data_IF_282482915507
#
_entry.id   IF_282482915507
#
_cell.length_a   1.000
_cell.length_b   1.000
_cell.length_c   1.000
_cell.angle_alpha   90.00
_cell.angle_beta   90.00
_cell.angle_gamma   90.00
#
_symmetry.space_group_name_H-M   'P 1'
#
loop_
_entity.id
_entity.type
_entity.pdbx_description
1 polymer ?
#
# COMPACT_ATOMS: atom_id res chain seq x y z
N UNK A 1 9.95 14.57 13.87
CA UNK A 1 10.67 15.96 14.17
C UNK A 1 10.39 16.92 12.84
N UNK A 2 10.41 18.31 12.96
CA UNK A 2 10.50 19.32 12.27
C UNK A 2 11.01 19.21 10.70
N UNK A 3 12.15 18.20 10.43
CA UNK A 3 12.78 18.07 9.81
C UNK A 3 11.87 16.55 8.67
N UNK A 4 11.04 16.13 9.28
CA UNK A 4 10.28 15.16 8.77
C UNK A 4 9.18 15.80 8.02
N UNK A 5 8.83 16.82 9.01
CA UNK A 5 7.79 17.78 8.42
C UNK A 5 8.47 18.24 7.29
N UNK A 6 9.37 18.83 7.43
CA UNK A 6 9.29 19.49 6.69
C UNK A 6 10.27 18.90 5.02
N UNK A 7 10.30 17.39 5.05
CA UNK A 7 10.45 16.43 4.05
C UNK A 7 9.01 16.00 2.92
N UNK A 8 7.89 16.03 3.89
CA UNK A 8 6.70 15.94 3.23
C UNK A 8 5.51 16.80 2.96
N UNK A 9 6.41 17.99 3.69
CA UNK A 9 5.56 19.42 3.45
C UNK A 9 6.41 20.25 2.35
N UNK A 10 7.16 20.30 2.08
CA UNK A 10 8.21 21.21 0.89
C UNK A 10 8.86 20.99 -0.35
N UNK A 11 8.11 21.99 -0.90
CA UNK A 11 8.23 22.28 -2.49
C UNK A 11 9.45 21.56 -3.54
N UNK A 12 10.62 21.57 -2.22
CA UNK A 12 11.64 21.83 -3.01
C UNK A 12 12.65 20.24 -2.70
N UNK A 13 12.38 18.94 -1.95
CA UNK A 13 12.89 17.71 -2.10
C UNK A 13 11.93 16.80 -2.57
N UNK A 14 10.20 17.04 -2.44
CA UNK A 14 9.37 16.11 -2.56
C UNK A 14 8.74 16.42 -3.91
N UNK A 15 9.24 17.69 -4.50
CA UNK A 15 8.83 17.87 -6.13
C UNK A 15 8.78 17.25 -7.30
N UNK A 16 7.78 16.34 -7.50
CA UNK A 16 8.17 15.44 -8.80
C UNK A 16 8.16 13.81 -7.96
N UNK A 17 7.60 13.31 -7.45
CA UNK A 17 6.90 12.20 -6.61
C UNK A 17 5.73 12.22 -7.05
N UNK A 18 5.29 11.42 -8.15
CA UNK A 18 4.03 11.28 -8.98
C UNK A 18 3.01 10.65 -8.13
N UNK A 19 3.56 9.69 -7.37
CA UNK A 19 2.74 9.27 -5.86
C UNK A 19 2.02 9.89 -4.68
N UNK A 20 2.73 11.19 -4.32
CA UNK A 20 3.01 11.96 -3.32
C UNK A 20 0.99 12.63 -3.62
N UNK A 21 0.11 12.58 -4.72
CA UNK A 21 -0.69 13.31 -4.82
C UNK A 21 -1.60 12.08 -4.33
N UNK A 22 -1.74 11.16 -4.73
CA UNK A 22 -2.45 9.82 -3.81
C UNK A 22 -2.97 9.93 -2.15
N UNK A 23 -1.47 10.33 -1.90
CA UNK A 23 -1.60 9.99 -0.28
C UNK A 23 -2.45 10.75 0.55
N UNK A 24 -1.97 11.71 -0.17
CA UNK A 24 -3.52 12.71 0.38
C UNK A 24 -4.75 12.48 0.33
N UNK A 25 -5.17 11.31 -0.57
CA UNK A 25 -6.79 10.63 -1.00
C UNK A 25 -6.77 9.99 -0.16
N UNK A 26 -5.47 9.62 -0.01
CA UNK A 26 -5.94 7.50 1.12
C UNK A 26 -6.11 8.38 2.53
N UNK A 27 -4.94 9.17 3.03
CA UNK A 27 -5.17 9.74 4.58
C UNK A 27 -6.77 10.71 4.66
N UNK A 28 -7.16 11.82 3.42
CA UNK A 28 -8.53 12.23 3.89
C UNK A 28 -9.55 10.70 4.17
N UNK A 29 -9.94 10.03 2.86
CA UNK A 29 -10.66 9.28 2.69
C UNK A 29 -9.96 8.55 4.33
N UNK A 30 -8.91 7.66 4.74
CA UNK A 30 -9.35 7.23 5.74
C UNK A 30 -9.43 7.83 7.23
N UNK A 31 -9.35 9.37 7.05
CA UNK A 31 -9.48 9.91 8.31
C UNK A 31 -11.04 10.20 8.53
N UNK A 32 -11.71 10.53 6.93
CA UNK A 32 -13.20 10.41 7.41
C UNK A 32 -13.82 8.62 7.45
N UNK A 33 -13.74 7.89 7.31
CA UNK A 33 -13.96 6.47 7.40
C UNK A 33 -14.14 6.67 8.94
N UNK A 34 -13.01 6.34 9.83
CA UNK A 34 -13.00 6.64 10.89
C UNK A 34 -13.26 7.91 11.89
N UNK A 35 -13.19 8.79 12.02
CA UNK A 35 -14.14 9.74 12.40
C UNK A 35 -15.83 10.13 11.96
N UNK A 36 -16.14 10.13 10.75
CA UNK A 36 -17.19 10.43 10.43
C UNK A 36 -17.75 11.85 9.75
N UNK A 37 -16.28 12.58 10.03
CA UNK A 37 -16.43 14.23 9.68
C UNK A 37 -16.07 14.45 8.35
N UNK A 38 -16.85 14.61 7.39
CA UNK A 38 -16.78 15.28 6.39
C UNK A 38 -16.58 17.23 6.15
N UNK A 39 -16.57 17.50 7.34
CA UNK A 39 -16.22 18.84 7.05
C UNK A 39 -14.74 19.20 7.20
N UNK A 40 -14.12 18.47 7.03
CA UNK A 40 -12.47 18.58 7.04
C UNK A 40 -12.65 18.61 5.46
N UNK A 41 -13.59 18.21 4.57
CA UNK A 41 -13.33 18.44 3.25
C UNK A 41 -13.06 20.08 2.92
N UNK A 42 -13.76 20.79 3.93
CA UNK A 42 -14.36 22.41 3.71
C UNK A 42 -13.20 23.27 4.46
N UNK A 43 -12.51 22.54 4.88
CA UNK A 43 -11.33 23.53 5.59
C UNK A 43 -10.21 24.23 4.62
N UNK A 44 -10.04 25.31 4.86
CA UNK A 44 -9.05 26.15 4.14
C UNK A 44 -7.31 26.09 4.36
N UNK A 45 -7.00 25.14 3.47
CA UNK A 45 -5.83 25.04 3.25
C UNK A 45 -4.89 25.55 2.05
N UNK A 46 -3.31 26.04 2.34
CA UNK A 46 -2.93 27.01 1.70
C UNK A 46 -2.16 26.04 0.55
N UNK A 47 -1.86 26.64 -0.54
CA UNK A 47 -1.29 26.15 -1.68
C UNK A 47 0.11 26.60 -1.57
N UNK A 48 1.45 25.88 -1.46
CA UNK A 48 2.65 26.49 -1.54
C UNK A 48 3.19 27.15 -0.24
N UNK A 49 2.29 27.18 0.94
CA UNK A 49 2.49 27.81 2.49
C UNK A 49 2.22 29.33 2.00
N UNK A 50 0.89 29.77 0.97
CA UNK A 50 0.66 31.04 0.55
C UNK A 50 -0.72 30.95 0.66
N UNK A 51 -1.10 31.76 1.85
CA UNK A 51 -3.02 31.99 2.73
C UNK A 51 -3.09 32.59 1.34
N UNK A 52 -2.83 33.27 0.54
CA UNK A 52 -3.69 33.67 -0.70
C UNK A 52 -4.03 33.08 -1.30
N UNK A 53 -3.62 31.83 -1.84
CA UNK A 53 -4.17 30.16 -2.57
C UNK A 53 -5.17 29.43 -1.72
N UNK A 54 -4.96 29.31 -0.58
CA UNK A 54 -5.98 29.03 0.54
C UNK A 54 -6.98 28.36 -0.64
N UNK A 55 -7.59 27.38 -0.48
CA UNK A 55 -9.03 26.45 -0.76
C UNK A 55 -9.09 25.63 -0.11
N UNK A 56 -10.42 24.91 -0.02
CA UNK A 56 -10.76 23.88 0.82
C UNK A 56 -10.27 22.78 0.41
N UNK A 57 -10.13 21.84 0.87
CA UNK A 57 -9.46 20.38 1.19
C UNK A 57 -9.92 19.50 -0.15
N UNK A 58 -11.02 20.11 -0.24
CA UNK A 58 -11.74 18.78 -1.35
C UNK A 58 -11.57 19.45 -2.88
N UNK A 59 -10.83 20.60 -2.71
CA UNK A 59 -10.01 21.22 -4.35
C UNK A 59 -8.81 20.64 -4.36
N UNK A 60 -8.13 20.52 -3.37
CA UNK A 60 -6.39 19.74 -3.34
C UNK A 60 -6.96 18.49 -3.81
N UNK A 61 -8.02 17.19 -2.99
CA UNK A 61 -8.14 16.15 -3.27
C UNK A 61 -8.47 15.74 -5.36
N UNK A 62 -8.94 16.69 -5.73
CA UNK A 62 -9.50 17.17 -6.98
C UNK A 62 -8.22 17.40 -7.56
N UNK A 63 -7.34 18.08 -7.00
CA UNK A 63 -6.25 18.09 -7.90
C UNK A 63 -5.37 17.14 -7.94
N UNK A 64 -5.19 16.50 -6.75
CA UNK A 64 -4.08 15.29 -6.78
C UNK A 64 -5.14 14.35 -7.61
N UNK A 65 -6.29 13.90 -7.75
CA UNK A 65 -6.43 13.48 -8.93
C UNK A 65 -6.87 13.61 -10.27
N UNK A 66 -6.80 14.48 -10.77
CA UNK A 66 -6.49 15.33 -11.86
C UNK A 66 -4.85 15.32 -12.37
N UNK A 67 -3.73 15.73 -11.24
CA UNK A 67 -2.84 15.29 -11.35
C UNK A 67 -2.12 14.22 -12.15
N UNK A 68 -2.64 12.75 -11.72
CA UNK A 68 -2.57 11.66 -12.40
C UNK A 68 -3.08 11.61 -13.49
N UNK A 69 -4.41 11.88 -14.20
CA UNK A 69 -5.02 12.25 -15.14
C UNK A 69 -4.22 12.37 -16.29
N UNK A 70 -3.81 13.57 -15.80
CA UNK A 70 -3.08 14.52 -16.71
C UNK A 70 -1.72 13.93 -16.76
N UNK A 71 -0.90 13.22 -16.32
CA UNK A 71 0.15 12.91 -16.05
C UNK A 71 0.43 11.22 -16.52
N UNK A 72 -0.24 10.70 -18.07
CA UNK A 72 0.39 9.56 -18.53
C UNK A 72 1.13 9.61 -19.55
N UNK A 73 1.85 8.29 -18.98
CA UNK A 73 2.47 8.05 -20.45
C UNK A 73 1.85 7.40 -21.64
N UNK A 74 2.63 6.91 -22.58
CA UNK A 74 2.55 5.77 -23.64
C UNK A 74 1.75 4.62 -23.29
N UNK A 75 1.91 4.07 -22.22
CA UNK A 75 0.67 3.09 -22.39
C UNK A 75 -0.51 3.27 -21.45
N UNK A 76 -0.57 4.74 -21.35
CA UNK A 76 -1.84 5.24 -20.68
C UNK A 76 -1.72 4.91 -18.89
N UNK A 77 -0.55 4.53 -18.78
CA UNK A 77 -0.07 4.47 -17.31
C UNK A 77 0.39 5.81 -16.54
N UNK A 78 0.51 6.16 -15.19
CA UNK A 78 1.28 7.20 -14.84
C UNK A 78 2.20 6.83 -14.97
N UNK A 79 2.77 8.71 -14.86
CA UNK A 79 4.10 9.03 -15.28
C UNK A 79 4.44 9.18 -13.50
N UNK A 80 5.55 8.18 -13.69
CA UNK A 80 6.50 8.49 -12.00
C UNK A 80 7.12 9.31 -11.25
N UNK A 81 7.56 10.51 -12.48
CA UNK A 81 8.18 11.69 -12.17
C UNK A 81 9.73 11.30 -12.05
N UNK A 82 10.62 12.10 -10.78
CA UNK A 82 11.96 11.43 -10.58
C UNK A 82 11.65 10.51 -9.50
N UNK A 83 10.90 9.76 -8.90
CA UNK A 83 10.62 8.17 -8.85
C UNK A 83 9.19 8.43 -7.81
N UNK A 84 8.90 6.85 -7.14
CA UNK A 84 7.67 6.90 -6.42
C UNK A 84 7.88 7.23 -5.06
N UNK A 85 7.39 5.66 -4.37
CA UNK A 85 7.54 5.31 -2.86
C UNK A 85 8.99 4.67 -2.76
N UNK A 86 9.46 4.11 -4.09
CA UNK A 86 10.88 3.38 -3.85
C UNK A 86 12.03 4.84 -4.48
N UNK A 87 12.44 5.95 -4.04
CA UNK A 87 13.15 7.14 -4.02
C UNK A 87 14.31 6.98 -4.96
N UNK A 88 14.52 5.29 -4.90
CA UNK A 88 16.12 4.51 -4.97
C UNK A 88 15.73 4.35 -6.72
N UNK A 89 14.46 4.05 -7.23
CA UNK A 89 14.34 4.00 -8.34
C UNK A 89 13.91 5.12 -9.39
N UNK A 90 15.28 5.26 -9.90
CA UNK A 90 15.46 6.72 -10.51
C UNK A 90 15.52 6.54 -12.19
N UNK A 91 14.36 6.58 -12.62
CA UNK A 91 13.88 6.16 -14.24
C UNK A 91 14.05 7.61 -15.27
N UNK A 92 14.09 8.38 -14.18
CA UNK A 92 14.39 10.17 -15.33
C UNK A 92 15.80 10.92 -14.77
N UNK A 93 16.51 10.39 -13.88
CA UNK A 93 17.24 10.94 -13.30
C UNK A 93 18.71 10.56 -12.92
N UNK A 94 19.37 10.38 -14.40
CA UNK A 94 20.43 9.81 -14.64
C UNK A 94 21.84 10.15 -14.05
N UNK A 95 21.89 9.44 -12.72
CA UNK A 95 23.13 10.06 -12.45
C UNK A 95 24.52 9.27 -12.86
N UNK A 96 25.41 9.63 -13.11
CA UNK A 96 26.66 9.10 -14.27
C UNK A 96 27.24 8.46 -12.83
N UNK A 97 27.21 8.42 -11.75
CA UNK A 97 28.15 7.58 -10.59
C UNK A 97 27.37 7.45 -9.77
N UNK A 98 27.39 5.86 -8.80
CA UNK A 98 26.70 5.16 -7.59
C UNK A 98 26.77 6.18 -6.69
N UNK A 99 26.21 6.04 -5.50
CA UNK A 99 25.50 7.07 -4.92
C UNK A 99 25.40 8.93 -4.74
N UNK A 100 25.61 8.90 -6.05
CA UNK A 100 24.98 10.44 -6.39
C UNK A 100 23.97 11.04 -6.25
N UNK A 101 23.15 12.04 -5.24
CA UNK A 101 22.01 12.26 -5.43
C UNK A 101 21.08 13.00 -6.38
N UNK A 102 20.19 11.61 -6.85
CA UNK A 102 19.07 12.05 -7.65
C UNK A 102 18.48 12.86 -7.62
N UNK A 103 18.28 13.55 -7.05
CA UNK A 103 17.84 14.95 -6.84
C UNK A 103 18.83 16.32 -7.62
N UNK A 104 19.70 15.82 -7.44
CA UNK A 104 20.96 17.06 -7.94
C UNK A 104 20.54 16.80 -9.29
N UNK A 105 20.79 15.39 -9.97
CA UNK A 105 20.85 15.09 -11.47
C UNK A 105 19.62 14.84 -12.23
N UNK A 106 19.71 14.86 -13.59
CA UNK A 106 18.54 14.79 -14.55
C UNK A 106 17.85 15.63 -14.35
N UNK A 107 16.31 15.30 -15.10
CA UNK A 107 15.15 16.19 -15.14
C UNK A 107 14.50 16.02 -13.60
N UNK A 108 13.64 17.19 -13.18
CA UNK A 108 12.85 16.97 -11.80
C UNK A 108 11.32 15.73 -12.21
N UNK A 109 11.10 15.98 -13.74
CA UNK A 109 10.00 15.16 -14.28
C UNK A 109 10.42 14.83 -15.08
N UNK A 110 9.75 13.30 -15.85
CA UNK A 110 9.61 12.35 -16.44
C UNK A 110 8.86 12.26 -17.48
N UNK A 111 9.08 12.18 -18.67
CA UNK A 111 8.37 12.49 -19.86
C UNK A 111 7.60 11.68 -20.16
N UNK A 112 8.10 10.34 -19.89
CA UNK A 112 7.75 9.08 -20.26
C UNK A 112 7.99 7.79 -19.54
N UNK A 113 8.95 7.55 -18.75
CA UNK A 113 8.93 6.88 -17.56
C UNK A 113 7.59 6.23 -16.54
N UNK A 114 7.09 5.17 -17.15
CA UNK A 114 5.41 5.17 -16.26
C UNK A 114 5.73 3.81 -14.95
N UNK A 115 4.68 3.98 -14.15
CA UNK A 115 4.74 3.21 -12.68
C UNK A 115 3.44 2.60 -12.47
N UNK A 116 3.91 0.95 -12.77
CA UNK A 116 2.46 0.07 -12.41
C UNK A 116 2.56 0.71 -10.71
N UNK A 117 3.34 1.04 -9.94
CA UNK A 117 3.13 1.09 -8.60
C UNK A 117 1.56 2.16 -8.36
N UNK A 118 1.82 3.18 -8.76
CA UNK A 118 1.36 4.84 -8.93
C UNK A 118 -0.01 4.24 -9.54
N UNK A 119 -0.26 3.10 -10.58
CA UNK A 119 -1.24 3.28 -11.35
C UNK A 119 -2.52 2.27 -10.43
N UNK A 120 -1.76 1.42 -9.46
CA UNK A 120 -2.36 0.63 -8.43
C UNK A 120 -2.73 1.74 -7.64
N UNK A 121 -2.05 2.93 -7.22
CA UNK A 121 -2.53 3.55 -5.90
C UNK A 121 -3.61 4.62 -6.53
N UNK A 122 -3.69 4.45 -7.83
CA UNK A 122 -4.62 5.65 -8.54
C UNK A 122 -6.15 4.97 -8.83
N UNK A 123 -5.69 3.58 -9.31
CA UNK A 123 -7.23 2.49 -8.88
C UNK A 123 -7.24 2.61 -7.82
N UNK A 124 -6.76 2.14 -6.66
CA UNK A 124 -7.33 2.28 -5.10
C UNK A 124 -8.17 3.16 -4.95
N UNK A 125 -7.19 4.39 -4.69
CA UNK A 125 -7.69 6.08 -4.03
C UNK A 125 -8.43 6.85 -5.31
N UNK A 126 -8.56 6.29 -6.34
CA UNK A 126 -9.27 6.96 -7.16
C UNK A 126 -10.46 6.52 -6.40
N UNK A 127 -11.35 5.20 -6.46
CA UNK A 127 -12.15 4.93 -5.98
C UNK A 127 -13.01 5.22 -4.84
N UNK A 128 -11.49 5.71 -3.90
CA UNK A 128 -12.29 6.83 -2.59
C UNK A 128 -12.23 8.03 -2.82
N UNK A 129 -11.80 8.83 -3.69
CA UNK A 129 -12.03 10.13 -4.79
C UNK A 129 -13.58 10.35 -4.67
N UNK A 130 -13.93 9.05 -5.99
CA UNK A 130 -15.14 8.72 -6.19
C UNK A 130 -16.63 8.57 -5.48
N UNK A 131 -16.26 8.00 -4.31
CA UNK A 131 -17.20 7.74 -3.54
C UNK A 131 -17.62 9.26 -2.49
N UNK A 132 -16.32 9.92 -2.29
CA UNK A 132 -15.99 11.33 -1.57
C UNK A 132 -17.14 12.14 -2.32
N UNK A 133 -16.83 12.12 -3.99
CA UNK A 133 -17.87 12.88 -4.42
C UNK A 133 -19.08 12.66 -4.43
N UNK A 134 -19.02 11.82 -4.57
CA UNK A 134 -20.77 11.20 -4.12
C UNK A 134 -22.15 11.50 -3.34
N UNK A 135 -20.91 11.11 -1.60
CA UNK A 135 -21.41 11.98 -0.51
C UNK A 135 -21.73 13.30 -0.38
N UNK A 136 -20.24 13.78 -0.86
CA UNK A 136 -20.80 15.13 -1.17
C UNK A 136 -22.12 15.69 -2.02
N UNK A 137 -22.83 14.93 -2.67
CA UNK A 137 -23.70 15.17 -3.53
C UNK A 137 -22.98 15.17 -5.46
N UNK A 138 -22.06 15.59 -5.60
CA UNK A 138 -21.06 15.90 -6.64
C UNK A 138 -20.89 14.26 -7.67
N UNK A 139 -22.27 13.94 -8.34
CA UNK A 139 -22.07 12.92 -8.95
C UNK A 139 -21.30 12.67 -10.46
N UNK A 140 -21.90 13.73 -10.65
CA UNK A 140 -20.80 13.82 -12.46
C UNK A 140 -19.52 14.11 -12.07
N UNK A 141 -18.64 14.55 -10.94
CA UNK A 141 -17.29 14.34 -10.82
C UNK A 141 -17.35 12.51 -10.18
N UNK A 142 -18.13 11.96 -9.54
CA UNK A 142 -18.22 10.74 -8.94
C UNK A 142 -17.95 9.96 -10.46
N UNK A 143 -18.61 9.91 -11.43
CA UNK A 143 -18.90 8.85 -12.91
C UNK A 143 -17.53 9.52 -13.39
N UNK A 144 -16.78 10.79 -13.35
CA UNK A 144 -16.06 10.88 -14.18
C UNK A 144 -14.49 10.05 -13.22
N UNK A 145 -14.27 10.50 -11.99
CA UNK A 145 -13.28 9.61 -11.62
C UNK A 145 -13.81 8.28 -11.86
N UNK A 146 -14.39 7.51 -11.78
CA UNK A 146 -14.40 5.89 -11.63
C UNK A 146 -14.34 5.75 -13.40
N UNK A 147 -14.74 6.55 -14.26
CA UNK A 147 -14.35 5.82 -15.65
C UNK A 147 -12.66 6.34 -16.01
N UNK A 148 -12.02 7.59 -15.14
CA UNK A 148 -10.58 7.66 -15.22
C UNK A 148 -10.15 6.45 -14.58
N UNK A 149 -10.12 6.43 -13.49
CA UNK A 149 -10.14 4.50 -12.46
C UNK A 149 -10.25 3.35 -13.56
N UNK A 150 -11.34 3.20 -14.11
CA UNK A 150 -11.24 1.83 -14.94
C UNK A 150 -10.37 1.55 -16.29
N UNK A 151 -10.41 2.98 -16.75
CA UNK A 151 -9.14 3.57 -17.99
C UNK A 151 -7.35 2.71 -17.54
N UNK A 152 -7.11 3.31 -16.29
CA UNK A 152 -5.76 3.08 -15.38
C UNK A 152 -5.94 1.30 -15.44
N UNK A 153 -7.21 0.95 -14.50
CA UNK A 153 -7.02 -0.58 -14.50
C UNK A 153 -7.37 -1.14 -15.67
N UNK A 154 -7.60 -0.62 -16.55
CA UNK A 154 -7.63 -1.61 -18.24
C UNK A 154 -6.11 -1.57 -18.38
N UNK A 155 -5.22 -0.28 -18.38
CA UNK A 155 -4.04 -0.21 -18.65
C UNK A 155 -3.33 -1.14 -18.24
N UNK A 156 -3.21 -1.55 -16.74
CA UNK A 156 -2.61 -1.87 -16.24
C UNK A 156 -3.11 -3.57 -16.66
N UNK A 157 -3.91 -4.45 -16.78
CA UNK A 157 -4.03 -5.27 -17.68
C UNK A 157 -3.31 -5.45 -18.86
N UNK A 158 -3.91 -4.75 -19.79
CA UNK A 158 -2.94 -4.17 -20.91
C UNK A 158 -1.75 -4.21 -21.23
N UNK A 159 -0.86 -3.73 -19.85
CA UNK A 159 0.27 -3.09 -20.58
C UNK A 159 1.55 -3.83 -19.15
N UNK A 160 0.30 -3.80 -18.05
CA UNK A 160 1.40 -3.82 -17.01
C UNK A 160 1.46 -5.57 -16.28
N UNK A 161 1.06 -6.31 -17.20
CA UNK A 161 1.22 -7.39 -16.86
C UNK A 161 2.40 -8.56 -17.93
N UNK A 162 3.40 -9.26 -17.21
CA UNK A 162 4.27 -9.94 -17.58
C UNK A 162 4.32 -11.54 -17.51
N UNK A 163 3.13 -11.99 -17.37
CA UNK A 163 2.60 -13.33 -17.96
C UNK A 163 2.37 -14.23 -16.55
N UNK A 164 3.22 -13.50 -15.49
CA UNK A 164 3.58 -14.55 -14.24
C UNK A 164 3.34 -13.30 -13.07
N UNK A 165 3.72 -12.06 -13.18
CA UNK A 165 3.57 -11.22 -12.50
C UNK A 165 3.52 -10.26 -12.73
N UNK A 166 2.86 -8.63 -12.46
CA UNK A 166 2.91 -7.13 -12.70
C UNK A 166 4.60 -6.45 -12.84
N UNK A 167 4.59 -5.75 -13.86
CA UNK A 167 5.83 -5.03 -14.14
C UNK A 167 5.70 -4.38 -12.60
N UNK A 168 7.00 -3.71 -12.91
CA UNK A 168 7.38 -2.34 -11.65
C UNK A 168 7.35 -0.92 -12.83
N UNK A 169 7.75 -1.23 -13.61
CA UNK A 169 7.67 -0.02 -14.34
C UNK A 169 7.96 0.10 -15.76
N UNK A 170 8.13 1.31 -16.71
CA UNK A 170 8.52 1.31 -17.57
C UNK A 170 9.76 2.23 -17.96
N UNK A 171 11.02 2.18 -18.04
CA UNK A 171 11.88 3.72 -17.88
C UNK A 171 11.64 4.77 -18.69
N UNK A 172 12.67 5.66 -18.76
CA UNK A 172 12.67 6.69 -19.58
C UNK A 172 12.65 6.51 -21.46
N UNK A 173 13.10 5.06 -21.92
CA UNK A 173 13.39 4.76 -23.07
C UNK A 173 12.32 3.80 -23.47
N UNK A 174 10.97 3.58 -22.44
CA UNK A 174 10.11 2.39 -22.72
C UNK A 174 10.58 0.91 -22.61
N UNK A 175 11.26 1.11 -22.00
CA UNK A 175 11.65 -0.80 -22.03
C UNK A 175 11.16 -0.86 -20.79
N UNK A 176 10.90 -2.28 -20.57
CA UNK A 176 9.99 -2.85 -19.41
C UNK A 176 11.21 -3.06 -17.92
N UNK A 177 10.59 -2.73 -16.82
CA UNK A 177 11.22 -2.70 -15.56
C UNK A 177 10.78 -3.82 -14.84
N UNK A 178 11.50 -4.70 -14.02
CA UNK A 178 10.47 -5.58 -13.16
C UNK A 178 9.90 -6.83 -14.28
N UNK A 179 10.81 -7.24 -15.28
CA UNK A 179 10.23 -8.11 -16.27
C UNK A 179 11.31 -9.54 -16.48
N UNK A 180 10.47 -10.58 -16.64
CA UNK A 180 10.97 -11.75 -16.88
C UNK A 180 12.00 -11.96 -18.09
N UNK A 181 12.53 -10.97 -18.80
CA UNK A 181 13.03 -10.01 -20.11
C UNK A 181 14.46 -9.50 -19.27
N UNK A 182 14.42 -8.88 -17.69
CA UNK A 182 15.46 -8.16 -17.63
C UNK A 182 16.67 -9.79 -16.82
N UNK A 183 18.19 -9.16 -17.12
CA UNK A 183 19.05 -9.47 -16.23
C UNK A 183 18.87 -10.04 -15.09
N UNK A 184 18.58 -9.45 -14.31
CA UNK A 184 18.41 -8.53 -13.03
C UNK A 184 17.01 -7.84 -12.66
N UNK A 185 16.71 -7.96 -11.44
CA UNK A 185 15.75 -7.26 -11.29
C UNK A 185 14.26 -7.62 -11.82
N UNK A 186 14.32 -8.89 -11.82
CA UNK A 186 13.16 -9.36 -13.04
C UNK A 186 11.77 -8.97 -12.13
N UNK A 187 11.42 -8.94 -10.34
CA UNK A 187 10.15 -9.14 -10.08
C UNK A 187 10.21 -7.94 -8.58
N UNK A 188 9.40 -7.28 -8.18
CA UNK A 188 9.22 -6.32 -7.69
C UNK A 188 7.84 -6.65 -6.46
N UNK A 189 8.31 -6.30 -5.09
CA UNK A 189 7.36 -6.52 -4.23
C UNK A 189 6.11 -5.51 -4.52
N UNK A 190 6.36 -4.08 -4.87
CA UNK A 190 5.35 -3.00 -4.77
C UNK A 190 4.34 -3.35 -5.53
N UNK A 191 4.46 -3.50 -7.33
CA UNK A 191 3.18 -3.67 -7.72
C UNK A 191 2.48 -4.98 -7.56
N UNK A 192 2.95 -6.02 -7.01
CA UNK A 192 2.23 -7.48 -6.59
C UNK A 192 1.64 -6.71 -5.41
N UNK A 193 1.81 -6.23 -4.46
CA UNK A 193 1.13 -6.01 -3.01
C UNK A 193 0.12 -4.86 -4.04
N UNK A 194 0.55 -3.56 -4.17
CA UNK A 194 -0.46 -2.92 -4.38
C UNK A 194 -1.28 -3.32 -5.71
N UNK A 195 -1.62 -4.13 -6.39
CA UNK A 195 -2.67 -4.06 -7.99
C UNK A 195 -3.60 -4.93 -6.90
N UNK A 196 -3.08 -6.24 -6.28
CA UNK A 196 -3.78 -6.72 -5.58
C UNK A 196 -4.64 -6.12 -4.26
N UNK A 197 -4.11 -5.78 -4.01
CA UNK A 197 -4.54 -4.72 -2.81
C UNK A 197 -5.91 -3.62 -3.43
N UNK A 198 -5.64 -3.14 -4.38
CA UNK A 198 -5.98 -2.22 -5.43
C UNK A 198 -7.20 -3.16 -6.38
N UNK A 199 -7.75 -4.46 -6.17
CA UNK A 199 -8.42 -5.83 -6.31
C UNK A 199 -7.83 -5.89 -8.35
N UNK A 200 -7.05 -5.36 -8.94
CA UNK A 200 -6.41 -5.42 -10.28
C UNK A 200 -6.12 -6.90 -10.17
N UNK A 201 -6.60 -7.08 -11.34
CA UNK A 201 -6.17 -9.04 -11.70
C UNK A 201 -7.05 -10.09 -11.09
N UNK A 202 -7.81 -9.50 -9.45
CA UNK A 202 -8.49 -10.43 -8.59
C UNK A 202 -9.88 -11.59 -9.62
N UNK A 203 -10.68 -10.80 -10.55
CA UNK A 203 -11.35 -11.41 -11.28
C UNK A 203 -10.93 -12.33 -12.27
N UNK A 204 -9.90 -11.80 -13.05
CA UNK A 204 -9.00 -12.10 -13.96
C UNK A 204 -8.20 -13.46 -13.78
N UNK A 205 -8.03 -13.88 -12.51
CA UNK A 205 -6.84 -14.99 -11.68
C UNK A 205 -5.40 -14.61 -11.88
N UNK A 206 -5.32 -13.16 -11.94
CA UNK A 206 -3.46 -12.83 -12.46
C UNK A 206 -3.04 -12.63 -10.60
N UNK A 207 -3.93 -12.09 -9.83
CA UNK A 207 -3.73 -11.74 -8.84
C UNK A 207 -3.20 -13.55 -7.63
N UNK A 208 -3.55 -14.07 -7.93
CA UNK A 208 -3.29 -15.49 -7.69
C UNK A 208 -1.94 -15.90 -8.04
N UNK A 209 -1.81 -15.57 -9.48
CA UNK A 209 -0.28 -16.20 -10.14
C UNK A 209 0.91 -14.95 -9.84
N UNK A 210 -0.07 -13.75 -9.45
CA UNK A 210 1.14 -12.80 -9.13
C UNK A 210 1.59 -12.98 -7.59
N UNK A 211 1.01 -13.94 -6.31
CA UNK A 211 1.26 -14.10 -5.07
C UNK A 211 2.14 -15.19 -5.06
N UNK A 212 1.75 -15.97 -6.07
CA UNK A 212 2.86 -17.34 -6.00
C UNK A 212 4.02 -16.89 -6.61
N UNK A 213 4.03 -16.32 -7.27
CA UNK A 213 5.29 -15.44 -8.00
C UNK A 213 6.44 -14.98 -6.48
N UNK A 214 5.27 -14.28 -5.81
CA UNK A 214 6.13 -13.83 -4.86
C UNK A 214 6.58 -14.38 -3.80
N UNK A 215 5.72 -15.56 -3.23
CA UNK A 215 6.18 -17.05 -2.73
C UNK A 215 7.47 -17.49 -3.29
N UNK A 216 7.43 -17.88 -4.22
CA UNK A 216 8.42 -18.39 -4.89
C UNK A 216 9.63 -18.19 -5.28
N UNK A 217 9.66 -16.88 -5.01
CA UNK A 217 10.82 -15.90 -5.63
C UNK A 217 11.57 -14.83 -4.24
N UNK A 218 10.34 -14.18 -4.30
CA UNK A 218 10.65 -13.44 -3.22
C UNK A 218 10.77 -13.54 -2.01
N UNK A 219 9.94 -14.23 -1.24
CA UNK A 219 9.61 -15.13 -0.22
C UNK A 219 10.99 -15.73 0.70
N UNK A 220 11.02 -15.16 1.88
CA UNK A 220 12.14 -15.93 2.54
C UNK A 220 11.60 -16.20 4.18
N UNK A 221 12.57 -17.00 5.04
CA UNK A 221 12.30 -17.34 6.37
C UNK A 221 11.91 -15.95 6.99
N UNK A 222 12.34 -14.63 6.86
CA UNK A 222 12.94 -13.62 7.42
C UNK A 222 12.00 -12.66 7.29
N UNK A 223 11.00 -12.64 5.70
CA UNK A 223 10.22 -11.75 5.05
C UNK A 223 10.43 -12.06 3.72
N UNK A 224 9.86 -10.81 2.90
CA UNK A 224 9.73 -10.88 1.56
C UNK A 224 10.95 -9.78 0.96
N UNK A 225 11.68 -10.10 0.19
CA UNK A 225 12.48 -9.30 -0.62
C UNK A 225 12.12 -8.85 -1.16
N UNK A 226 12.71 -7.03 -1.70
CA UNK A 226 12.13 -5.88 -2.31
C UNK A 226 12.35 -6.57 -3.73
N UNK A 227 13.20 -7.44 -4.26
CA UNK A 227 13.03 -7.57 -5.55
C UNK A 227 14.26 -8.95 -5.81
N UNK A 228 13.92 -9.17 -6.83
CA UNK A 228 14.89 -10.75 -7.53
C UNK A 228 15.39 -10.94 -9.08
N UNK A 229 16.56 -11.21 -9.32
CA UNK A 229 17.40 -10.87 -8.77
C UNK A 229 18.02 -9.95 -8.26
N UNK A 230 18.89 -9.48 -7.24
CA UNK A 230 19.61 -8.32 -7.08
C UNK A 230 20.70 -7.73 -7.75
N UNK A 231 20.48 -6.62 -8.15
CA UNK A 231 21.56 -5.67 -8.97
C UNK A 231 22.73 -6.21 -8.77
N UNK A 232 23.88 -6.58 -9.22
CA UNK A 232 25.28 -7.03 -8.83
C UNK A 232 26.31 -5.88 -9.61
N UNK A 233 25.56 -5.03 -10.57
CA UNK A 233 26.44 -4.06 -11.09
C UNK A 233 24.94 -2.68 -11.51
N UNK A 234 25.85 -1.31 -11.29
CA UNK A 234 25.43 -0.30 -11.21
C UNK A 234 24.59 -0.55 -13.02
N UNK A 235 23.47 0.06 -12.40
CA UNK A 235 22.46 0.76 -14.02
C UNK A 235 22.26 1.94 -14.16
N UNK A 236 22.75 2.69 -14.77
CA UNK A 236 22.40 4.25 -15.23
C UNK A 236 21.18 4.33 -15.51
N UNK A 237 20.20 3.34 -16.04
CA UNK A 237 18.72 3.88 -16.20
C UNK A 237 17.72 3.48 -15.16
N UNK A 238 18.50 2.69 -13.85
CA UNK A 238 17.79 2.51 -12.93
C UNK A 238 17.98 3.35 -11.88
N UNK A 239 19.28 3.71 -11.60
CA UNK A 239 19.69 4.96 -10.24
C UNK A 239 20.10 4.24 -9.49
N UNK A 240 19.87 4.89 -8.35
CA UNK A 240 20.18 4.30 -6.88
C UNK A 240 20.24 2.94 -6.02
N UNK A 241 18.83 2.39 -7.13
CA UNK A 241 18.55 0.94 -6.46
C UNK A 241 19.81 0.22 -6.59
N UNK A 242 20.20 0.09 -7.57
CA UNK A 242 21.25 -0.73 -8.28
C UNK A 242 22.91 -0.41 -7.79
N UNK A 243 22.89 0.74 -7.04
CA UNK A 243 24.02 0.79 -6.17
C UNK A 243 24.59 0.26 -4.71
N UNK A 244 22.92 -0.08 -4.19
CA UNK A 244 23.48 -1.07 -2.52
C UNK A 244 24.00 -2.03 -3.28
N UNK A 245 24.84 -2.34 -2.17
CA UNK A 245 25.29 -3.82 -2.05
C UNK A 245 23.94 -4.98 -2.24
N UNK A 246 24.11 -6.45 -2.95
CA UNK A 246 23.31 -7.00 -2.87
C UNK A 246 22.47 -7.83 -1.67
N UNK A 247 21.20 -7.67 -1.30
CA UNK A 247 20.62 -8.17 0.20
C UNK A 247 20.27 -6.61 0.84
N UNK A 248 21.15 -5.82 0.51
CA UNK A 248 20.58 -4.60 1.47
C UNK A 248 20.00 -3.48 0.63
N UNK A 249 18.71 -2.41 1.65
CA UNK A 249 19.00 -1.32 1.15
C UNK A 249 17.26 -1.49 0.15
N UNK A 250 17.50 -1.24 -0.70
CA UNK A 250 15.78 -1.47 -2.05
C UNK A 250 16.47 -2.09 -2.66
N UNK A 251 18.08 -2.57 -2.62
CA UNK A 251 18.81 -4.03 -3.30
C UNK A 251 18.61 -5.48 -3.10
N UNK A 252 17.42 -5.98 -2.48
CA UNK A 252 16.44 -6.97 -2.53
C UNK A 252 17.05 -7.25 -1.03
N UNK A 253 17.12 -6.53 -0.02
CA UNK A 253 16.69 -6.46 1.10
C UNK A 253 14.85 -6.72 1.55
N UNK A 254 15.03 -6.96 2.68
CA UNK A 254 13.63 -7.64 3.07
C UNK A 254 13.83 -5.90 3.57
N UNK A 255 12.86 -5.30 2.46
CA UNK A 255 12.34 -3.90 2.91
C UNK A 255 10.57 -4.34 3.69
N UNK A 256 10.82 -3.52 5.16
CA UNK A 256 9.98 -4.20 6.15
C UNK A 256 8.17 -3.40 5.73
N UNK A 257 8.71 -2.42 5.42
CA UNK A 257 7.35 -1.46 4.95
C UNK A 257 6.52 -2.07 3.63
N UNK A 258 6.91 -2.47 2.97
CA UNK A 258 6.06 -2.76 1.58
C UNK A 258 5.42 -4.26 2.34
N UNK A 259 6.31 -5.25 2.77
CA UNK A 259 5.83 -6.49 3.92
C UNK A 259 4.20 -6.60 3.96
N UNK A 260 3.77 -5.76 4.77
CA UNK A 260 2.36 -5.89 5.13
C UNK A 260 1.43 -5.66 3.87
N UNK A 261 2.45 -5.06 2.74
CA UNK A 261 1.26 -5.09 1.02
C UNK A 261 0.84 -6.45 0.87
N UNK A 262 1.84 -7.31 0.80
CA UNK A 262 1.82 -8.57 0.79
C UNK A 262 0.97 -9.48 1.17
N UNK A 263 0.72 -8.96 3.04
CA UNK A 263 0.14 -9.84 3.64
C UNK A 263 -1.53 -9.81 3.35
N UNK A 264 -1.69 -7.76 3.12
CA UNK A 264 -2.70 -7.38 2.92
C UNK A 264 -3.22 -8.39 1.57
N UNK A 265 -2.86 -8.02 0.32
CA UNK A 265 -3.03 -8.75 -0.73
C UNK A 265 -3.79 -10.09 -0.73
N UNK A 266 -2.64 -11.28 0.08
CA UNK A 266 -3.06 -12.40 0.62
C UNK A 266 -4.55 -12.59 1.10
N UNK A 267 -5.10 -11.49 2.19
CA UNK A 267 -6.17 -11.70 2.81
C UNK A 267 -7.03 -10.74 1.58
N UNK A 268 -6.93 -10.30 0.33
CA UNK A 268 -7.82 -9.73 -0.21
C UNK A 268 -8.09 -11.00 -1.54
N UNK A 269 -7.49 -12.13 -1.72
CA UNK A 269 -7.34 -12.96 -1.99
C UNK A 269 -8.08 -14.28 -1.37
N UNK A 270 -8.03 -14.66 -0.23
CA UNK A 270 -9.05 -14.85 0.94
C UNK A 270 -7.68 -15.67 1.67
N UNK A 271 -6.28 -15.84 1.89
CA UNK A 271 -5.10 -16.57 2.04
C UNK A 271 -5.05 -16.43 3.56
N UNK A 272 -6.21 -16.54 4.50
CA UNK A 272 -5.56 -16.35 6.13
C UNK A 272 -4.58 -16.48 6.89
N UNK A 273 -4.34 -17.85 6.47
CA UNK A 273 -3.16 -18.36 7.09
C UNK A 273 -1.54 -17.77 6.57
N UNK A 274 -1.82 -17.90 5.03
CA UNK A 274 -0.75 -17.07 4.26
C UNK A 274 -0.56 -15.40 5.08
N UNK A 275 -1.16 -14.75 5.29
CA UNK A 275 -1.40 -13.90 5.06
C UNK A 275 -0.96 -13.53 6.40
N UNK A 276 -0.90 -13.90 7.59
CA UNK A 276 -0.85 -14.57 9.08
C UNK A 276 0.36 -14.46 9.15
N UNK A 277 1.39 -16.09 8.44
CA UNK A 277 2.54 -16.14 8.23
C UNK A 277 3.34 -14.82 7.80
N UNK A 278 2.84 -14.13 6.86
CA UNK A 278 3.92 -13.55 6.63
C UNK A 278 3.96 -12.25 7.76
N UNK A 279 2.98 -11.78 8.41
CA UNK A 279 2.58 -10.89 9.43
C UNK A 279 4.07 -11.21 10.10
N UNK A 280 3.84 -12.86 10.70
CA UNK A 280 4.74 -13.36 12.12
C UNK A 280 6.37 -12.99 11.59
N UNK A 281 7.20 -12.56 10.11
CA UNK A 281 8.03 -13.11 9.91
C UNK A 281 9.26 -11.67 10.25
N UNK A 282 8.61 -10.42 10.45
CA UNK A 282 8.32 -9.09 10.44
C UNK A 282 8.05 -8.71 11.79
N UNK A 283 7.16 -9.53 12.19
CA UNK A 283 6.73 -8.81 13.97
C UNK A 283 7.45 -8.65 14.87
N UNK A 284 8.00 -8.26 15.74
CA UNK A 284 8.92 -8.32 16.62
C UNK A 284 8.39 -9.23 17.88
N UNK A 285 7.17 -9.55 18.08
CA UNK A 285 6.85 -10.32 19.34
C UNK A 285 6.93 -11.64 18.91
N UNK A 286 7.19 -12.11 17.68
CA UNK A 286 7.48 -13.43 16.88
C UNK A 286 8.86 -13.68 16.72
N UNK A 287 9.61 -12.76 16.41
CA UNK A 287 11.17 -13.10 16.28
C UNK A 287 12.25 -12.76 17.21
N UNK A 288 11.47 -13.09 18.73
CA UNK A 288 12.13 -13.16 19.91
C UNK A 288 13.16 -14.44 19.89
N UNK A 289 13.30 -15.64 19.46
CA UNK A 289 14.00 -16.58 19.08
C UNK A 289 15.40 -16.59 18.49
N UNK A 290 15.14 -15.81 17.99
CA UNK A 290 16.02 -15.21 16.56
C UNK A 290 16.82 -14.13 17.11
N UNK A 291 16.66 -13.02 17.72
CA UNK A 291 17.00 -12.18 18.46
C UNK A 291 18.89 -12.03 18.13
N UNK A 292 19.36 -12.76 18.35
CA UNK A 292 20.97 -12.76 17.98
C UNK A 292 21.31 -12.60 16.03
N UNK A 293 19.98 -13.26 15.77
CA UNK A 293 20.23 -13.04 13.99
C UNK A 293 19.81 -11.32 13.59
N UNK A 294 18.50 -11.19 14.80
CA UNK A 294 17.71 -10.05 14.11
C UNK A 294 18.16 -8.94 14.56
N UNK A 295 19.09 -8.28 15.95
CA UNK A 295 19.64 -7.83 16.44
C UNK A 295 19.17 -6.47 16.50
N UNK A 296 18.07 -5.96 16.66
CA UNK A 296 17.65 -4.98 17.28
C UNK A 296 16.77 -4.64 18.10
N UNK A 297 16.34 -3.66 18.73
CA UNK A 297 15.58 -4.24 20.16
C UNK A 297 14.13 -4.86 19.35
N UNK A 298 14.25 -5.54 20.79
CA UNK A 298 12.89 -6.63 20.39
C UNK A 298 11.39 -6.41 20.19
N UNK A 299 11.02 -5.09 20.44
CA UNK A 299 9.60 -4.63 20.65
C UNK A 299 9.28 -3.46 19.46
N UNK A 300 10.71 -3.26 18.22
CA UNK A 300 10.66 -2.47 17.40
C UNK A 300 10.37 -2.93 16.03
N UNK A 301 9.89 -2.03 14.99
CA UNK A 301 9.97 -2.54 14.02
C UNK A 301 11.13 -1.83 12.65
N UNK A 302 11.92 -2.78 12.50
CA UNK A 302 12.45 -2.51 11.69
C UNK A 302 12.46 -1.71 9.87
N UNK A 303 12.82 -0.70 9.61
CA UNK A 303 13.14 -0.59 8.35
C UNK A 303 13.52 -1.58 6.87
N UNK A 304 14.66 -2.46 7.04
CA UNK A 304 14.72 -3.41 6.36
C UNK A 304 15.20 -4.45 7.49
N UNK A 305 15.52 -5.94 6.88
CA UNK A 305 16.25 -7.27 7.38
C UNK A 305 16.99 -7.18 6.02
N UNK A 306 18.13 -7.66 6.46
CA UNK A 306 19.19 -7.80 5.31
C UNK A 306 18.57 -9.18 4.27
N UNK A 307 18.68 -9.37 3.32
CA UNK A 307 18.19 -9.93 2.24
C UNK A 307 19.19 -11.22 1.96
N UNK A 308 18.40 -12.28 1.35
CA UNK A 308 19.28 -13.63 1.23
C UNK A 308 20.73 -13.69 0.21
N UNK A 309 20.43 -12.41 -0.25
CA UNK A 309 21.67 -12.28 -0.96
C UNK A 309 22.67 -11.84 -0.15
N UNK A 310 22.60 -11.44 1.30
CA UNK A 310 23.38 -10.35 2.15
C UNK A 310 24.22 -11.12 2.62
N UNK A 311 25.56 -10.81 3.15
CA UNK A 311 26.11 -11.65 4.14
C UNK A 311 25.72 -12.10 5.52
N UNK A 312 25.09 -10.83 5.89
CA UNK A 312 24.57 -10.92 7.33
C UNK A 312 22.89 -11.37 7.19
N UNK A 313 22.39 -12.17 6.26
CA UNK A 313 21.20 -12.44 6.06
C UNK A 313 20.59 -12.53 7.11
N UNK A 314 19.35 -11.91 7.27
CA UNK A 314 18.72 -11.88 8.47
C UNK A 314 18.54 -10.40 9.50
N UNK A 315 19.90 -10.00 9.60
CA UNK A 315 20.27 -9.30 10.61
C UNK A 315 19.03 -7.48 10.04
N UNK A 316 18.55 -7.63 11.23
CA UNK A 316 17.88 -5.98 10.90
C UNK A 316 18.77 -4.76 11.31
N UNK A 317 18.11 -3.64 10.34
CA UNK A 317 18.85 -2.39 10.28
C UNK A 317 17.71 -1.70 10.66
N UNK A 318 18.46 -0.01 11.37
CA UNK A 318 17.45 1.40 11.21
C UNK A 318 15.93 0.64 11.74
N UNK A 319 16.36 0.42 13.09
CA UNK A 319 14.68 0.75 13.80
C UNK A 319 14.42 2.15 14.01
N UNK A 320 12.88 1.90 14.45
CA UNK A 320 12.23 3.05 14.53
C UNK A 320 12.30 4.45 13.29
N UNK A 321 12.84 4.25 12.13
CA UNK A 321 13.13 4.86 11.07
C UNK A 321 12.04 4.19 9.77
N UNK A 322 10.80 4.03 10.45
CA UNK A 322 10.22 3.25 9.47
C UNK A 322 8.58 3.50 9.62
N UNK A 323 8.11 3.44 7.86
CA UNK A 323 6.45 3.22 7.95
C UNK A 323 5.72 2.06 8.55
N UNK A 324 6.44 0.78 8.45
CA UNK A 324 6.31 -0.39 8.96
C UNK A 324 4.96 -0.76 10.25
N UNK A 325 5.60 0.02 11.16
CA UNK A 325 4.11 -0.21 12.43
C UNK A 325 3.01 0.03 11.95
N UNK A 326 3.33 1.31 11.29
CA UNK A 326 2.06 1.98 10.81
C UNK A 326 0.88 1.34 9.74
N UNK A 327 1.38 0.95 8.68
CA UNK A 327 1.43 -0.13 7.88
C UNK A 327 0.78 -1.40 8.65
N UNK A 328 1.74 -2.21 9.69
CA UNK A 328 0.92 -3.44 10.43
C UNK A 328 0.60 -3.40 10.74
N UNK A 329 0.06 -2.48 11.56
CA UNK A 329 -1.07 -2.26 12.43
C UNK A 329 -2.28 -2.17 11.33
N UNK A 330 -2.58 -1.49 10.38
CA UNK A 330 -3.52 -1.33 9.27
C UNK A 330 -3.97 -3.23 8.69
N UNK A 331 -3.16 -3.38 8.40
CA UNK A 331 -2.52 -5.03 7.95
C UNK A 331 -3.54 -5.64 9.43
N UNK A 332 -2.90 -5.96 9.97
CA UNK A 332 -3.08 -6.61 11.38
C UNK A 332 -5.21 -6.09 11.77
N UNK A 333 -5.24 -5.11 12.32
CA UNK A 333 -6.70 -4.34 12.46
C UNK A 333 -7.43 -4.63 11.45
N UNK A 334 -7.38 -3.82 10.10
CA UNK A 334 -8.39 -4.32 9.31
C UNK A 334 -8.66 -5.22 8.23
N UNK A 335 -7.10 -6.06 7.78
CA UNK A 335 -7.17 -6.61 6.95
C UNK A 335 -6.94 -8.27 7.99
N UNK A 336 -6.17 -8.85 8.61
CA UNK A 336 -6.18 -9.94 9.36
C UNK A 336 -7.70 -10.11 9.67
N UNK A 337 -7.67 -8.76 11.24
CA UNK A 337 -9.07 -9.40 12.00
C UNK A 337 -10.22 -8.46 11.43
N UNK A 338 -10.06 -8.05 10.53
CA UNK A 338 -11.08 -7.88 9.41
C UNK A 338 -11.79 -6.61 10.32
N UNK A 339 -11.45 -5.78 10.81
CA UNK A 339 -12.00 -4.37 11.53
C UNK A 339 -11.94 -3.40 10.73
N UNK A 340 -12.96 -2.60 9.62
CA UNK A 340 -12.51 -1.92 9.10
C UNK A 340 -13.37 -0.58 8.71
N UNK A 341 -13.11 0.42 9.21
CA UNK A 341 -13.90 1.97 9.34
C UNK A 341 -14.40 2.27 7.78
N UNK A 342 -15.59 2.35 7.76
CA UNK A 342 -16.64 2.80 6.69
C UNK A 342 -17.11 4.04 6.28
N UNK A 343 -17.38 4.47 5.19
CA UNK A 343 -18.53 5.86 5.33
C UNK A 343 -19.22 5.43 6.35
N UNK A 344 -20.34 4.74 6.27
CA UNK A 344 -21.64 4.45 6.98
C UNK A 344 -21.84 3.28 7.95
N UNK A 345 -20.48 2.96 8.34
CA UNK A 345 -20.50 2.22 9.74
C UNK A 345 -18.99 1.49 10.03
N UNK A 346 -19.16 0.07 10.61
CA UNK A 346 -18.51 -0.58 10.99
C UNK A 346 -18.21 -1.85 9.90
N UNK A 347 -17.32 -2.10 8.78
CA UNK A 347 -17.47 -3.47 8.13
C UNK A 347 -16.24 -4.54 8.43
N UNK A 348 -17.15 -5.79 8.88
CA UNK A 348 -16.40 -6.81 9.60
C UNK A 348 -16.32 -8.03 8.05
N UNK A 349 -14.99 -7.81 8.15
CA UNK A 349 -14.60 -8.72 6.33
C UNK A 349 -13.21 -9.20 7.76
N UNK A 350 -12.78 -10.67 7.76
CA UNK A 350 -11.92 -10.87 9.13
C UNK A 350 -11.59 -12.39 7.99
N UNK A 351 -9.82 -12.19 7.99
CA UNK A 351 -9.43 -12.86 7.07
C UNK A 351 -7.91 -13.78 7.69
N UNK A 352 -8.49 -14.78 8.66
CA UNK A 352 -7.39 -14.98 9.88
C UNK A 352 -6.89 -16.75 9.52
N UNK A 353 -5.89 -17.47 10.28
CA UNK A 353 -5.79 -18.55 10.12
C UNK A 353 -7.12 -19.37 10.18
N UNK A 354 -6.98 -20.41 10.16
CA UNK A 354 -8.01 -21.62 9.78
C UNK A 354 -7.95 -22.01 11.14
N UNK A 355 -6.73 -22.09 11.80
CA UNK A 355 -7.31 -22.87 13.02
C UNK A 355 -7.75 -22.44 14.12
N UNK A 356 -7.80 -20.30 14.00
CA UNK A 356 -8.49 -19.58 15.04
C UNK A 356 -9.42 -19.80 15.25
N UNK A 357 -10.32 -20.23 15.93
CA UNK A 357 -11.90 -20.93 16.64
C UNK A 357 -12.43 -19.70 16.88
N UNK A 358 -12.28 -18.82 17.63
CA UNK A 358 -12.85 -17.67 18.32
C UNK A 358 -11.60 -16.47 18.43
N UNK A 359 -12.29 -15.37 18.04
CA UNK A 359 -11.39 -14.12 19.28
C UNK A 359 -12.10 -12.88 19.19
N UNK A 360 -12.03 -12.25 20.28
CA UNK A 360 -12.58 -10.84 20.71
C UNK A 360 -12.03 -9.69 20.37
N UNK A 361 -12.86 -8.79 20.02
CA UNK A 361 -12.50 -7.52 19.99
C UNK A 361 -12.92 -6.25 20.58
N UNK A 362 -12.82 -5.45 21.47
CA UNK A 362 -13.12 -4.02 21.93
C UNK A 362 -12.67 -2.87 21.35
N UNK A 363 -13.66 -1.78 20.58
CA UNK A 363 -13.24 -1.20 19.79
C UNK A 363 -14.01 0.22 20.05
N UNK A 364 -13.21 1.84 20.19
CA UNK A 364 -14.00 2.39 20.34
C UNK A 364 -14.17 3.39 18.95
N UNK A 365 -15.21 3.50 18.52
CA UNK A 365 -15.43 3.83 17.22
C UNK A 365 -16.59 4.72 16.89
N UNK A 366 -16.30 6.01 16.39
CA UNK A 366 -17.20 7.09 16.09
C UNK A 366 -18.06 7.67 17.26
N UNK A 367 -17.64 7.70 18.61
CA UNK A 367 -18.54 7.99 20.09
C UNK A 367 -19.10 6.39 20.72
N UNK A 368 -19.02 5.51 19.77
CA UNK A 368 -19.59 4.20 20.73
C UNK A 368 -18.48 3.15 20.80
N UNK A 369 -18.60 2.09 21.91
CA UNK A 369 -18.06 0.74 22.18
C UNK A 369 -18.84 -0.85 21.41
N UNK A 370 -17.48 -1.10 20.88
CA UNK A 370 -18.12 -2.34 19.94
C UNK A 370 -17.14 -3.49 20.26
N UNK A 371 -18.41 -4.48 21.19
CA UNK A 371 -17.53 -5.62 21.72
C UNK A 371 -18.34 -6.45 20.54
N UNK A 372 -16.68 -6.90 19.56
CA UNK A 372 -17.27 -8.22 19.09
C UNK A 372 -16.38 -9.14 19.43
N UNK A 373 -16.93 -10.39 18.81
CA UNK A 373 -16.86 -12.12 19.09
C UNK A 373 -17.12 -12.55 17.56
N UNK A 374 -15.74 -12.59 17.42
CA UNK A 374 -15.66 -13.53 15.94
C UNK A 374 -15.94 -15.12 16.57
N UNK A 375 -17.12 -16.12 15.63
CA UNK A 375 -16.72 -17.10 16.15
C UNK A 375 -16.29 -18.38 14.44
N UNK A 376 -15.27 -18.98 14.16
CA UNK A 376 -14.97 -19.73 13.37
C UNK A 376 -15.07 -21.53 13.47
N UNK A 377 -16.56 -21.82 13.71
CA UNK A 377 -16.68 -23.16 14.23
C UNK A 377 -16.84 -24.25 12.72
N UNK A 378 -16.15 -23.64 11.63
CA UNK A 378 -15.85 -24.07 10.08
C UNK A 378 -14.88 -24.06 9.74
N UNK A 379 -14.21 -23.69 10.17
CA UNK A 379 -12.09 -23.11 9.74
C UNK A 379 -12.12 -23.02 8.76
N UNK A 380 -12.80 -21.75 8.70
CA UNK A 380 -12.75 -20.79 7.18
C UNK A 380 -11.52 -19.87 7.17
N UNK A 381 -10.99 -19.13 6.27
CA UNK A 381 -9.88 -18.56 5.90
C UNK A 381 -10.93 -17.26 5.92
N UNK A 382 -11.70 -16.77 5.71
CA UNK A 382 -12.37 -15.26 4.99
C UNK A 382 -13.57 -15.21 5.50
N UNK A 383 -14.41 -14.40 5.96
CA UNK A 383 -15.70 -13.63 5.56
C UNK A 383 -16.30 -14.00 6.81
N UNK A 384 -17.72 -12.91 6.38
CA UNK A 384 -18.76 -13.36 7.40
C UNK A 384 -19.53 -13.90 7.05
N UNK A 385 -20.70 -15.15 7.44
CA UNK A 385 -21.54 -15.77 7.01
C UNK A 385 -22.60 -15.21 7.47
N UNK A 386 -23.00 -14.81 8.97
CA UNK A 386 -24.46 -14.19 9.40
C UNK A 386 -23.45 -13.43 11.01
N UNK A 387 -23.91 -11.83 10.61
CA UNK A 387 -24.13 -10.94 11.48
C UNK A 387 -24.98 -11.05 12.79
N UNK A 388 -25.14 -10.32 13.98
CA UNK A 388 -25.81 -10.59 14.96
C UNK A 388 -25.35 -8.92 15.76
N UNK A 389 -25.95 -7.91 15.98
CA UNK A 389 -25.73 -6.74 16.46
C UNK A 389 -27.02 -6.67 17.42
N UNK A 390 -26.61 -6.28 18.74
CA UNK A 390 -27.59 -6.22 19.91
C UNK A 390 -28.82 -7.38 19.90
N UNK A 391 -28.54 -8.42 19.43
CA UNK A 391 -29.18 -9.59 19.38
C UNK A 391 -29.92 -9.70 18.35
N UNK A 392 -29.64 -8.68 17.65
CA UNK A 392 -30.48 -8.90 16.31
C UNK A 392 -29.58 -8.84 14.94
N UNK A 393 -30.49 -9.70 14.19
CA UNK A 393 -29.45 -10.19 12.79
C UNK A 393 -29.60 -9.36 11.77
N UNK A 394 -28.30 -9.15 11.42
CA UNK A 394 -27.92 -7.91 9.75
C UNK A 394 -28.16 -8.49 8.91
N UNK A 395 -27.92 -7.77 7.28
CA UNK A 395 -28.08 -8.80 6.39
C UNK A 395 -26.43 -8.03 5.99
N UNK A 396 -25.65 -8.60 5.37
CA UNK A 396 -24.44 -8.65 4.70
C UNK A 396 -23.15 -8.29 5.88
N UNK A 397 -22.36 -7.36 6.17
CA UNK A 397 -21.17 -7.72 7.28
C UNK A 397 -21.14 -6.04 7.45
N UNK A 398 -21.61 -4.85 7.53
CA UNK A 398 -21.77 -3.76 8.02
C UNK A 398 -22.37 -3.45 8.98
N UNK A 399 -21.74 -3.44 10.00
CA UNK A 399 -22.63 -2.14 11.25
C UNK A 399 -22.73 -1.44 11.07
N UNK A 400 -24.21 -0.73 10.71
CA UNK A 400 -24.23 0.58 10.82
C UNK A 400 -24.24 1.36 12.05
N UNK A 401 -24.39 2.59 11.96
CA UNK A 401 -24.36 3.64 13.58
C UNK A 401 -26.12 3.95 13.07
N UNK A 402 -25.92 3.49 14.59
CA UNK A 402 -27.58 3.41 15.32
C UNK A 402 -27.42 5.33 16.04
N UNK A 403 -27.68 6.20 15.73
CA UNK A 403 -28.10 7.53 16.74
C UNK A 403 -28.42 7.14 18.13
N UNK A 404 -27.74 7.63 18.95
CA UNK A 404 -27.91 7.37 20.06
C UNK A 404 -27.47 6.21 21.09
N UNK A 405 -27.16 5.23 20.04
CA UNK A 405 -26.34 4.19 20.37
C UNK A 405 -24.99 4.19 21.26
N UNK A 406 -24.52 3.72 22.39
CA UNK A 406 -23.02 4.27 22.71
C UNK A 406 -22.46 2.89 23.03
N UNK A 407 -22.82 1.80 23.04
CA UNK A 407 -22.67 0.51 23.01
C UNK A 407 -23.26 -0.59 22.20
N UNK A 408 -22.13 -1.48 21.33
CA UNK A 408 -22.86 -2.69 20.28
C UNK A 408 -22.21 -3.84 20.17
N UNK A 409 -23.08 -5.00 20.84
CA UNK A 409 -22.94 -6.28 21.10
C UNK A 409 -22.59 -6.92 20.07
N UNK A 410 -21.92 -7.64 19.31
CA UNK A 410 -21.88 -8.16 18.30
C UNK A 410 -21.07 -9.21 17.92
N UNK A 411 -21.95 -10.31 17.34
CA UNK A 411 -21.39 -11.83 17.29
C UNK A 411 -21.09 -11.95 15.61
N UNK A 412 -20.30 -11.96 14.93
CA UNK A 412 -19.72 -12.59 13.68
C UNK A 412 -19.37 -13.88 13.35
N UNK A 413 -20.38 -14.54 12.72
CA UNK A 413 -19.87 -15.89 12.50
C UNK A 413 -19.04 -15.99 10.78
N UNK A 414 -18.20 -17.00 11.24
CA UNK A 414 -17.56 -17.24 10.01
C UNK A 414 -17.92 -18.43 8.95
#
# INVERSE_FOLDING_TARGET
SRRQRQMCIRDSIGSGFNDDPLWLIAGCAAYIKETGDFSILDEQVDFDNDSTKAQPLMEHLKRSFDFTVTHLGPHKLPLIGRADWNDCLNLNCFSAEPGEPFQTTGPSEGPVAESIFIAAMFVKYGKEYAAICRRRGNEEEAVYAEKEVEKVYQAVLDAGWDGEWFLRAYDAAGEKVGSNECEEGKIYIEPQGFCVLAEIGVKEGLAEKALTSVQNILETKYGVVLLQPAYTKYYLNLGEVSSYPPGYKENAGIFCHNNPWISIAETVVGHGNRAFDLYRKICPAYIEDISEIHRTEPYVYSQMIAGKDAAHFGEAKNSWLTGTAAWTFVNVSQYILGIQPDYDGLTLNPCIPSDMEEFKIRRYFRGAWYNITFKNPEHKEKGVSSLTVNGTTVEGNLIPITEGCTEYDVVAVM
#
